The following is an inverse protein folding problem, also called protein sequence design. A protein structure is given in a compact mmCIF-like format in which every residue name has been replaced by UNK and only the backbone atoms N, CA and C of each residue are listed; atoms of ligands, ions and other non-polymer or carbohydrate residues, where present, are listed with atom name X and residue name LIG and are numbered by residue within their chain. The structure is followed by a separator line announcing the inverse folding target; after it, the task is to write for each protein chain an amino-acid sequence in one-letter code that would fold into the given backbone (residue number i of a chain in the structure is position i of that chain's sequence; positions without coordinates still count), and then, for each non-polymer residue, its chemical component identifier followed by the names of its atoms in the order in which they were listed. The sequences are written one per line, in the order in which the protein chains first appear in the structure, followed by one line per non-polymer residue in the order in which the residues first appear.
data_IF_104207774944
#
_entry.id   IF_104207774944
#
_cell.length_a   1.000
_cell.length_b   1.000
_cell.length_c   1.000
_cell.angle_alpha   90.00
_cell.angle_beta   90.00
_cell.angle_gamma   90.00
#
_symmetry.space_group_name_H-M   'P 1'
#
loop_
_entity.id
_entity.type
_entity.pdbx_description
1 polymer ?
#
# COMPACT_ATOMS: atom_id res chain seq x y z
N UNK A 1 59.50 -42.55 27.76
CA UNK A 1 59.24 -42.06 26.58
C UNK A 1 57.60 -41.63 26.36
N UNK A 2 57.96 -40.31 26.41
CA UNK A 2 56.39 -39.78 26.23
C UNK A 2 56.12 -38.97 24.84
N UNK A 3 54.81 -39.48 24.44
CA UNK A 3 54.20 -38.61 23.25
C UNK A 3 53.20 -37.96 23.42
N UNK A 4 53.61 -37.07 23.97
CA UNK A 4 52.55 -35.63 24.23
C UNK A 4 52.24 -35.22 22.35
N UNK A 5 51.00 -35.49 22.36
CA UNK A 5 50.23 -35.00 21.24
C UNK A 5 49.41 -33.99 20.82
N UNK A 6 49.93 -32.64 20.91
CA UNK A 6 49.61 -31.46 21.12
C UNK A 6 48.14 -31.56 20.72
N UNK A 7 46.73 -31.41 20.96
CA UNK A 7 45.13 -30.51 20.76
C UNK A 7 44.88 -29.64 20.63
N UNK A 8 45.74 -28.73 19.57
CA UNK A 8 45.51 -27.29 19.69
C UNK A 8 45.10 -26.90 18.74
N UNK A 9 44.60 -27.68 17.52
CA UNK A 9 44.33 -27.12 16.31
C UNK A 9 43.11 -26.82 15.59
N UNK A 10 41.73 -27.45 16.78
CA UNK A 10 40.54 -27.65 16.92
C UNK A 10 39.90 -26.20 17.10
N UNK A 11 40.70 -25.18 18.56
CA UNK A 11 39.99 -24.58 18.71
C UNK A 11 40.49 -23.36 18.40
N UNK A 12 41.35 -22.95 17.69
CA UNK A 12 41.62 -21.80 16.51
C UNK A 12 40.81 -21.89 15.21
N UNK A 13 40.33 -22.74 15.06
CA UNK A 13 39.60 -23.17 13.49
C UNK A 13 37.89 -22.63 13.79
N UNK A 14 37.73 -23.14 14.79
CA UNK A 14 36.26 -23.14 15.59
C UNK A 14 36.05 -21.10 15.79
N UNK A 15 36.96 -21.08 16.51
CA UNK A 15 36.76 -19.45 16.83
C UNK A 15 37.62 -18.42 15.48
N UNK A 16 38.06 -19.12 14.22
CA UNK A 16 37.89 -18.19 13.38
C UNK A 16 36.76 -18.08 12.46
N UNK A 17 35.95 -19.49 12.23
CA UNK A 17 34.75 -19.52 11.79
C UNK A 17 33.61 -18.82 12.22
N UNK A 18 33.70 -19.13 13.84
CA UNK A 18 32.70 -17.88 14.73
C UNK A 18 32.96 -16.48 14.41
N UNK A 19 33.95 -16.05 14.21
CA UNK A 19 34.48 -14.75 13.47
C UNK A 19 34.11 -14.28 12.61
N UNK A 20 34.30 -15.14 11.58
CA UNK A 20 33.56 -15.02 10.16
C UNK A 20 32.21 -14.91 10.18
N UNK A 21 31.36 -15.55 10.59
CA UNK A 21 29.79 -16.09 10.74
C UNK A 21 29.79 -14.59 11.43
N UNK A 22 30.07 -14.32 12.75
CA UNK A 22 29.95 -13.06 13.16
C UNK A 22 29.92 -11.52 12.29
N UNK A 23 31.24 -11.88 11.37
CA UNK A 23 31.47 -10.42 10.84
C UNK A 23 29.99 -10.47 9.42
N UNK A 24 30.40 -11.66 8.84
CA UNK A 24 29.15 -11.86 7.58
C UNK A 24 27.53 -11.45 8.32
N UNK A 25 27.31 -11.42 9.29
CA UNK A 25 26.03 -10.96 9.77
C UNK A 25 25.66 -9.82 10.35
N UNK A 26 27.19 -9.01 10.71
CA UNK A 26 27.49 -7.75 10.71
C UNK A 26 26.96 -6.88 9.74
N UNK A 27 28.01 -7.30 8.62
CA UNK A 27 27.76 -6.66 7.24
C UNK A 27 26.25 -6.63 6.63
N UNK A 28 25.51 -8.42 6.70
CA UNK A 28 24.55 -7.99 6.24
C UNK A 28 23.51 -7.05 7.25
N UNK A 29 23.48 -7.10 8.63
CA UNK A 29 23.00 -5.95 9.10
C UNK A 29 23.26 -4.69 8.64
N UNK A 30 24.28 -4.05 8.96
CA UNK A 30 24.95 -3.10 8.42
C UNK A 30 24.35 -2.46 6.59
N UNK A 31 24.24 -3.18 6.02
CA UNK A 31 23.63 -3.60 4.46
C UNK A 31 22.00 -3.35 4.64
N UNK A 32 21.19 -4.34 5.36
CA UNK A 32 19.78 -3.60 5.53
C UNK A 32 20.07 -2.14 6.19
N UNK A 33 20.13 -2.20 7.36
CA UNK A 33 20.27 -0.87 8.23
C UNK A 33 20.26 0.22 7.08
N UNK A 34 21.65 0.42 5.94
CA UNK A 34 22.08 1.15 4.92
C UNK A 34 20.91 1.39 3.97
N UNK A 35 20.41 0.34 3.18
CA UNK A 35 18.99 0.17 2.19
C UNK A 35 18.03 0.44 2.54
N UNK A 36 17.58 -0.02 3.79
CA UNK A 36 16.06 -0.39 4.42
C UNK A 36 15.47 0.84 4.20
N UNK A 37 16.37 2.33 4.28
CA UNK A 37 15.43 3.69 4.23
C UNK A 37 15.01 4.05 2.73
N UNK A 38 15.93 3.33 1.35
CA UNK A 38 15.55 3.91 0.28
C UNK A 38 14.83 2.48 -0.16
N UNK A 39 14.92 1.52 0.76
CA UNK A 39 13.22 0.42 -0.12
C UNK A 39 12.16 1.05 0.88
N UNK A 40 12.62 1.06 1.55
CA UNK A 40 11.06 1.78 2.34
C UNK A 40 10.34 3.01 1.78
N UNK A 41 10.93 4.28 1.04
CA UNK A 41 10.63 5.25 0.41
C UNK A 41 10.36 4.40 -1.23
N UNK A 42 10.74 3.43 -1.52
CA UNK A 42 10.53 3.14 -2.78
C UNK A 42 8.93 2.17 -2.29
N UNK A 43 8.97 1.86 -1.32
CA UNK A 43 7.18 1.12 -1.01
C UNK A 43 6.29 2.14 -0.73
N UNK A 44 6.56 3.21 -0.62
CA UNK A 44 5.43 3.88 0.03
C UNK A 44 5.35 5.06 -0.95
N UNK A 45 6.51 5.52 -1.80
CA UNK A 45 6.13 6.18 -3.16
C UNK A 45 6.35 5.15 -4.95
N UNK A 46 5.83 4.54 -4.51
CA UNK A 46 5.48 3.31 -6.15
C UNK A 46 4.96 4.14 -7.09
N UNK A 47 5.98 4.42 -7.80
CA UNK A 47 5.17 4.82 -9.06
C UNK A 47 5.07 6.39 -9.16
N UNK A 48 5.16 7.09 -8.15
CA UNK A 48 4.50 8.47 -7.80
C UNK A 48 5.82 9.33 -8.18
N UNK A 49 5.70 10.45 -8.79
CA UNK A 49 6.85 11.59 -8.64
C UNK A 49 7.22 12.08 -7.13
N UNK A 50 8.53 12.83 -7.45
CA UNK A 50 8.27 13.67 -6.07
C UNK A 50 7.67 14.17 -5.86
N UNK A 51 6.90 14.94 -6.70
CA UNK A 51 5.89 15.93 -6.64
C UNK A 51 4.57 15.53 -5.70
N UNK A 52 4.46 14.59 -6.81
CA UNK A 52 2.97 13.61 -6.57
C UNK A 52 3.02 13.54 -5.26
N UNK A 53 4.40 12.47 -4.34
CA UNK A 53 4.71 11.99 -3.44
C UNK A 53 4.56 13.42 -1.76
N UNK A 54 5.33 14.33 -2.07
CA UNK A 54 5.55 15.41 -0.88
C UNK A 54 4.19 17.00 -1.21
N UNK A 55 3.59 16.58 -2.70
CA UNK A 55 2.80 18.15 -2.57
C UNK A 55 1.15 18.25 -2.35
N UNK A 56 0.16 18.72 -2.17
CA UNK A 56 -0.75 18.43 -1.27
C UNK A 56 -1.79 17.98 -1.84
N UNK A 57 -2.83 17.12 -1.40
CA UNK A 57 -3.45 16.04 -2.27
C UNK A 57 -4.92 16.35 -1.41
N UNK A 58 -6.30 16.64 -2.06
CA UNK A 58 -7.43 16.66 -1.45
C UNK A 58 -7.80 15.71 -0.33
N UNK A 59 -8.04 15.96 0.96
CA UNK A 59 -7.73 14.73 2.39
C UNK A 59 -6.77 14.90 3.08
N UNK A 60 -5.70 15.62 2.52
CA UNK A 60 -4.84 15.90 3.84
C UNK A 60 -5.00 16.66 5.02
N UNK A 61 -5.66 17.44 4.88
CA UNK A 61 -6.24 18.08 6.20
C UNK A 61 -7.13 17.48 7.18
N UNK A 62 -7.40 16.00 6.64
CA UNK A 62 -8.17 15.33 7.23
C UNK A 62 -7.37 14.61 8.35
N UNK A 63 -6.29 14.21 8.22
CA UNK A 63 -5.11 14.03 9.00
C UNK A 63 -3.70 14.12 8.68
N UNK A 64 -3.46 15.75 9.42
CA UNK A 64 -2.59 16.36 8.94
C UNK A 64 -1.34 15.61 9.23
N UNK A 65 -0.77 15.20 9.97
CA UNK A 65 0.12 14.40 10.72
C UNK A 65 0.29 12.56 11.04
N UNK A 66 0.02 12.24 9.65
CA UNK A 66 0.46 10.77 9.80
C UNK A 66 1.72 10.16 10.13
N UNK A 67 1.59 9.07 10.95
CA UNK A 67 2.79 8.63 11.61
C UNK A 67 3.00 7.30 9.74
N UNK A 68 2.12 7.57 9.09
CA UNK A 68 2.56 6.55 7.80
C UNK A 68 2.30 7.32 6.97
N UNK A 69 2.57 8.00 5.69
CA UNK A 69 2.50 8.28 4.30
C UNK A 69 2.57 7.46 3.63
N UNK A 70 1.93 6.89 2.21
CA UNK A 70 2.12 6.60 1.16
C UNK A 70 1.22 7.01 -0.08
N UNK A 71 1.84 7.44 -1.11
CA UNK A 71 1.45 8.34 -2.22
C UNK A 71 1.88 6.92 -3.69
N UNK A 72 1.18 6.18 -4.09
CA UNK A 72 1.51 5.19 -4.71
C UNK A 72 0.83 5.74 -6.19
N UNK A 73 1.18 5.55 -7.33
CA UNK A 73 0.47 6.07 -8.69
C UNK A 73 0.65 5.26 -10.00
N UNK A 74 -0.01 5.73 -10.97
CA UNK A 74 0.29 4.81 -12.08
C UNK A 74 -0.96 5.88 -13.04
N UNK A 75 0.28 5.61 -14.40
CA UNK A 75 -0.56 6.22 -15.59
C UNK A 75 -1.51 5.33 -16.12
N UNK A 76 -2.69 5.73 -16.68
CA UNK A 76 -3.50 4.98 -17.08
C UNK A 76 -4.34 5.39 -18.98
N UNK A 77 -4.02 4.89 -19.63
CA UNK A 77 -4.33 5.35 -20.97
C UNK A 77 -5.67 5.81 -21.49
N UNK A 78 -6.41 6.38 -20.14
CA UNK A 78 -8.33 6.25 -20.50
C UNK A 78 -8.03 7.61 -20.08
N UNK A 79 -9.26 8.28 -20.44
CA UNK A 79 -9.82 9.39 -19.77
C UNK A 79 -10.80 9.12 -18.22
N UNK A 80 -10.38 10.03 -17.41
CA UNK A 80 -10.91 10.27 -16.00
C UNK A 80 -12.33 9.48 -15.92
N UNK A 81 -12.89 9.77 -16.77
CA UNK A 81 -14.54 8.96 -17.24
C UNK A 81 -14.59 8.02 -17.16
N UNK A 82 -13.52 6.94 -17.69
CA UNK A 82 -13.35 5.49 -18.05
C UNK A 82 -12.74 5.26 -16.61
N UNK A 83 -12.12 5.79 -15.95
CA UNK A 83 -11.81 5.36 -14.53
C UNK A 83 -12.75 5.58 -13.38
N UNK A 84 -13.27 6.42 -13.55
CA UNK A 84 -14.22 6.82 -12.38
C UNK A 84 -15.75 5.99 -11.97
N UNK A 85 -16.08 5.21 -12.79
CA UNK A 85 -16.89 4.19 -12.38
C UNK A 85 -16.66 2.83 -11.38
N UNK A 86 -14.95 2.41 -11.88
CA UNK A 86 -14.54 1.32 -11.47
C UNK A 86 -13.92 1.93 -9.43
N UNK A 87 -13.61 2.94 -9.62
CA UNK A 87 -13.44 3.98 -7.83
C UNK A 87 -14.75 3.94 -6.93
N UNK A 88 -15.74 4.41 -8.07
CA UNK A 88 -16.71 4.84 -7.11
C UNK A 88 -17.64 3.53 -6.80
N UNK A 89 -17.77 2.20 -7.26
CA UNK A 89 -18.29 0.60 -7.09
C UNK A 89 -17.29 -0.08 -5.99
N UNK A 90 -15.92 0.66 -5.86
CA UNK A 90 -15.02 -0.19 -5.11
C UNK A 90 -15.56 -0.23 -3.22
N UNK A 91 -14.92 -1.77 -2.81
CA UNK A 91 -15.14 -2.05 -1.58
C UNK A 91 -15.99 -3.26 -0.94
N UNK A 92 -15.74 -3.99 -0.23
CA UNK A 92 -16.63 -5.25 0.36
C UNK A 92 -17.79 -5.07 0.33
N UNK A 93 -18.48 -6.38 -0.38
CA UNK A 93 -19.83 -6.33 -0.78
C UNK A 93 -20.25 -5.52 -1.71
N UNK A 94 -18.99 -5.09 -2.78
CA UNK A 94 -19.86 -3.98 -3.78
C UNK A 94 -18.77 -4.72 -4.85
N UNK A 95 -18.15 -3.80 -5.52
CA UNK A 95 -17.24 -4.47 -6.97
C UNK A 95 -15.50 -4.82 -6.53
N UNK A 96 -15.46 -5.21 -5.06
CA UNK A 96 -14.51 -5.92 -4.91
C UNK A 96 -13.14 -4.63 -4.57
N UNK A 97 -11.71 -4.75 -4.92
CA UNK A 97 -10.73 -3.97 -4.50
C UNK A 97 -9.71 -4.18 -6.44
N UNK A 98 -10.19 -4.95 -6.39
CA UNK A 98 -9.23 -5.23 -7.97
C UNK A 98 -8.23 -6.00 -7.72
N UNK A 99 -7.88 -5.99 -6.60
CA UNK A 99 -6.10 -6.71 -6.20
C UNK A 99 -6.84 -8.27 -6.22
N UNK A 100 -6.03 -9.14 -4.81
CA UNK A 100 -5.58 -10.54 -4.89
C UNK A 100 -7.06 -10.46 -3.52
N UNK A 101 -8.28 -11.35 -4.42
CA UNK A 101 -9.25 -11.49 -3.54
C UNK A 101 -9.08 -12.43 -2.72
N UNK A 102 -8.26 -13.58 -2.78
CA UNK A 102 -7.98 -14.54 -2.00
C UNK A 102 -7.16 -14.23 -0.83
N UNK A 103 -6.45 -13.84 -0.70
CA UNK A 103 -5.36 -12.79 0.07
C UNK A 103 -6.37 -12.15 1.25
N UNK A 104 -7.54 -11.29 0.12
CA UNK A 104 -8.53 -10.57 1.05
C UNK A 104 -9.57 -11.27 1.85
N UNK A 105 -9.53 -12.18 0.99
CA UNK A 105 -10.93 -13.39 1.55
C UNK A 105 -10.15 -14.32 2.83
N UNK A 106 -9.05 -14.49 2.68
CA UNK A 106 -8.14 -15.21 4.46
C UNK A 106 -8.21 -13.95 5.60
N UNK A 107 -8.52 -12.72 5.55
CA UNK A 107 -8.86 -11.77 6.37
C UNK A 107 -10.30 -11.29 6.62
N UNK A 108 -11.04 -12.31 5.45
CA UNK A 108 -12.86 -12.24 6.17
C UNK A 108 -12.99 -11.20 5.38
N UNK A 109 -12.49 -10.31 4.33
CA UNK A 109 -13.01 -9.37 3.58
C UNK A 109 -14.12 -9.19 3.02
N UNK A 110 -14.45 -10.39 2.46
CA UNK A 110 -15.62 -11.02 1.34
C UNK A 110 -15.64 -10.43 0.01
N UNK A 111 -14.33 -9.95 -0.48
CA UNK A 111 -14.19 -9.17 -1.36
C UNK A 111 -14.25 -10.23 -2.48
N UNK A 112 -15.00 -9.89 -3.73
CA UNK A 112 -14.77 -10.38 -5.11
C UNK A 112 -15.25 -9.28 -6.31
N UNK A 113 -13.41 -9.21 -7.31
CA UNK A 113 -13.40 -8.05 -7.94
C UNK A 113 -14.29 -8.20 -9.35
N UNK A 114 -15.31 -7.16 -9.50
CA UNK A 114 -15.71 -7.08 -10.49
C UNK A 114 -15.15 -6.88 -11.84
N UNK A 115 -15.48 -7.58 -13.09
CA UNK A 115 -15.04 -6.97 -14.18
C UNK A 115 -15.88 -6.44 -15.36
N UNK A 116 -17.25 -5.55 -14.47
CA UNK A 116 -18.17 -4.70 -15.36
C UNK A 116 -18.09 -3.35 -14.74
N UNK A 117 -18.72 -2.84 -15.03
CA UNK A 117 -19.40 -1.48 -13.86
C UNK A 117 -20.93 -2.23 -13.54
N UNK A 118 -21.11 -2.19 -12.59
CA UNK A 118 -22.37 -2.68 -11.62
C UNK A 118 -23.05 -1.26 -11.19
N UNK A 119 -24.45 -0.80 -12.27
CA UNK A 119 -24.79 0.36 -12.30
C UNK A 119 -25.53 0.68 -10.55
N UNK A 120 -25.56 -0.06 -9.53
CA UNK A 120 -26.32 -0.56 -8.50
C UNK A 120 -25.29 0.23 -7.24
N UNK A 121 -23.81 0.43 -8.11
CA UNK A 121 -22.83 1.07 -7.16
C UNK A 121 -22.40 2.62 -7.43
N UNK A 122 -22.63 3.41 -8.45
CA UNK A 122 -22.72 4.31 -9.43
C UNK A 122 -23.05 5.49 -8.25
N UNK A 123 -23.75 5.32 -7.55
CA UNK A 123 -24.51 6.18 -6.95
C UNK A 123 -23.94 6.32 -5.53
N UNK A 124 -22.79 6.66 -5.33
CA UNK A 124 -21.82 6.79 -3.84
C UNK A 124 -22.05 8.41 -3.63
N UNK A 125 -22.07 8.18 -2.61
CA UNK A 125 -22.74 9.85 -1.97
C UNK A 125 -21.35 10.17 -0.61
N UNK A 126 -21.28 11.17 -0.46
CA UNK A 126 -20.73 11.85 0.80
C UNK A 126 -21.64 11.12 2.27
N UNK A 127 -20.76 10.94 3.09
CA UNK A 127 -20.87 10.39 4.69
C UNK A 127 -21.81 8.49 4.40
N UNK A 128 -21.60 8.14 2.95
CA UNK A 128 -21.65 6.22 3.05
C UNK A 128 -20.56 5.95 3.60
N UNK A 129 -20.67 5.01 4.19
CA UNK A 129 -19.24 3.85 5.22
C UNK A 129 -19.83 2.47 4.37
N UNK A 130 -17.93 2.31 4.10
CA UNK A 130 -17.91 0.91 4.02
C UNK A 130 -17.39 0.19 5.23
N UNK A 131 -17.23 -0.70 5.80
CA UNK A 131 -16.52 -1.59 6.54
C UNK A 131 -15.77 -2.37 5.84
N UNK A 132 -14.30 -2.36 6.27
CA UNK A 132 -13.51 -3.41 5.63
C UNK A 132 -13.74 -4.55 6.44
N UNK A 133 -14.24 -5.77 6.17
CA UNK A 133 -14.76 -6.78 6.76
C UNK A 133 -15.19 -6.89 8.01
N UNK A 134 -15.39 -7.91 8.66
CA UNK A 134 -16.34 -7.96 9.97
C UNK A 134 -15.97 -7.21 11.55
N UNK A 135 -14.75 -6.83 11.18
CA UNK A 135 -14.06 -5.88 12.45
C UNK A 135 -13.13 -5.33 11.88
N UNK A 136 -13.13 -4.56 10.66
CA UNK A 136 -11.84 -4.05 10.60
C UNK A 136 -12.77 -2.55 10.57
N UNK A 137 -12.01 -1.59 10.21
CA UNK A 137 -12.39 0.09 10.04
C UNK A 137 -13.37 0.21 9.43
N UNK A 138 -14.57 1.52 9.64
CA UNK A 138 -15.56 1.63 8.91
C UNK A 138 -14.80 3.14 8.03
N UNK A 139 -14.66 2.94 6.77
CA UNK A 139 -14.47 4.11 5.77
C UNK A 139 -15.34 4.65 5.39
N UNK A 140 -15.43 6.01 5.90
CA UNK A 140 -16.74 7.11 5.42
C UNK A 140 -16.58 7.95 4.16
N UNK A 141 -16.84 8.28 3.06
CA UNK A 141 -16.71 8.92 1.88
C UNK A 141 -16.68 10.73 2.46
N UNK A 142 -15.74 11.12 2.39
CA UNK A 142 -15.52 11.71 2.80
C UNK A 142 -15.65 13.50 1.96
N UNK A 143 -14.72 13.21 0.79
CA UNK A 143 -14.88 13.93 -0.65
C UNK A 143 -15.35 13.35 -1.74
N UNK A 144 -15.89 14.04 -2.26
CA UNK A 144 -16.66 12.91 -4.03
C UNK A 144 -16.33 13.86 -5.13
N UNK A 145 -15.41 14.13 -5.41
CA UNK A 145 -15.62 14.64 -7.16
C UNK A 145 -15.22 14.41 -8.61
N UNK A 146 -16.86 14.33 -9.02
CA UNK A 146 -16.73 13.33 -9.64
C UNK A 146 -15.87 13.34 -11.10
N UNK A 147 -14.96 12.22 -11.46
CA UNK A 147 -13.49 12.33 -12.45
C UNK A 147 -12.50 13.11 -11.47
N UNK A 148 -12.39 13.49 -10.51
CA UNK A 148 -11.37 14.31 -9.96
C UNK A 148 -10.77 13.97 -8.77
N UNK A 149 -11.71 13.53 -7.26
CA UNK A 149 -11.04 13.21 -6.46
C UNK A 149 -12.17 11.60 -5.45
N UNK A 150 -11.94 11.12 -4.93
CA UNK A 150 -12.79 10.53 -3.68
C UNK A 150 -11.51 9.92 -2.69
N UNK A 151 -12.13 10.91 -1.70
CA UNK A 151 -11.68 10.53 -0.24
C UNK A 151 -12.44 10.04 1.03
N UNK A 152 -12.03 8.76 0.90
CA UNK A 152 -12.59 8.35 2.48
C UNK A 152 -11.48 8.40 3.81
N UNK A 153 -12.27 8.48 4.82
CA UNK A 153 -11.63 8.79 6.46
C UNK A 153 -12.45 7.43 6.99
N UNK A 154 -11.70 6.58 8.17
CA UNK A 154 -12.22 5.45 9.00
C UNK A 154 -12.58 6.62 10.08
N UNK A 155 -13.85 5.79 10.91
CA UNK A 155 -14.35 6.53 11.23
C UNK A 155 -13.72 7.18 12.93
N UNK A 156 -13.03 6.22 13.23
CA UNK A 156 -12.01 6.55 14.04
C UNK A 156 -11.06 8.11 13.73
N UNK A 157 -10.93 8.23 12.92
CA UNK A 157 -10.19 9.06 12.35
C UNK A 157 -8.82 8.99 11.68
N UNK A 158 -7.94 7.82 12.32
CA UNK A 158 -6.90 7.43 12.14
C UNK A 158 -6.23 6.71 10.69
N UNK A 159 -7.13 6.74 9.67
CA UNK A 159 -6.80 6.20 8.12
C UNK A 159 -7.69 7.61 6.87
N UNK A 160 -6.92 7.90 6.44
CA UNK A 160 -7.25 8.54 5.17
C UNK A 160 -6.62 7.98 3.46
N UNK A 161 -7.77 7.70 3.48
CA UNK A 161 -7.64 7.19 2.11
C UNK A 161 -7.86 8.04 0.51
N UNK A 162 -7.13 8.63 0.12
CA UNK A 162 -7.81 9.70 -1.52
C UNK A 162 -6.92 9.41 -2.32
N UNK A 163 -7.72 8.90 -3.49
CA UNK A 163 -7.70 9.06 -4.93
C UNK A 163 -7.91 10.27 -5.70
N UNK A 164 -6.94 10.39 -6.71
CA UNK A 164 -6.99 11.58 -7.29
C UNK A 164 -6.20 11.54 -8.60
N UNK A 165 -7.40 11.63 -9.22
CA UNK A 165 -7.83 11.52 -11.00
C UNK A 165 -6.90 13.14 -11.61
N UNK A 166 -5.84 13.21 -12.44
CA UNK A 166 -4.96 14.08 -12.75
C UNK A 166 -4.98 13.59 -14.23
N UNK A 167 -5.65 14.70 -15.12
CA UNK A 167 -5.61 14.26 -16.55
C UNK A 167 -4.13 15.16 -17.25
N UNK A 168 -3.65 14.14 -18.05
CA UNK A 168 -2.33 14.24 -18.90
C UNK A 168 -2.76 14.00 -19.96
N UNK A 169 -2.04 15.04 -20.95
CA UNK A 169 -1.60 14.86 -22.78
C UNK A 169 -2.20 13.64 -23.22
N UNK A 170 -1.96 12.63 -22.90
CA UNK A 170 -2.67 11.04 -23.16
C UNK A 170 -3.01 10.25 -22.30
N UNK A 171 -4.07 10.31 -21.57
CA UNK A 171 -4.47 10.06 -20.47
C UNK A 171 -5.00 10.42 -19.09
N UNK A 172 -4.24 9.52 -18.25
CA UNK A 172 -4.90 9.88 -16.36
C UNK A 172 -3.82 9.47 -16.05
N UNK A 173 -3.26 10.16 -14.67
CA UNK A 173 -2.36 9.71 -13.63
C UNK A 173 -3.07 9.69 -12.52
N UNK A 174 -3.35 8.00 -12.22
CA UNK A 174 -4.42 7.80 -11.06
C UNK A 174 -3.78 7.95 -10.26
N UNK A 175 -3.63 8.61 -8.98
CA UNK A 175 -2.64 8.46 -7.39
C UNK A 175 -3.65 8.28 -6.43
N UNK A 176 -2.99 7.29 -5.86
CA UNK A 176 -3.62 6.87 -4.34
C UNK A 176 -2.68 7.15 -3.41
N UNK A 177 -3.43 7.99 -2.15
CA UNK A 177 -2.47 8.23 -0.78
C UNK A 177 -3.30 8.00 -0.03
N UNK A 178 -2.54 7.41 1.01
CA UNK A 178 -2.96 6.87 2.47
C UNK A 178 -2.20 7.79 3.18
N UNK A 179 -2.77 7.88 4.50
CA UNK A 179 -2.59 8.66 5.60
C UNK A 179 -2.88 7.71 6.97
N UNK A 180 -2.14 7.44 7.62
CA UNK A 180 -2.64 6.40 8.25
C UNK A 180 -1.89 7.14 10.02
N UNK A 181 -2.33 7.33 10.93
CA UNK A 181 -2.10 7.38 12.32
C UNK A 181 -1.98 5.86 13.06
N UNK A 182 -1.23 5.53 13.72
CA UNK A 182 -1.03 4.60 14.57
C UNK A 182 -0.36 4.98 16.47
N UNK A 183 -1.85 5.37 16.46
CA UNK A 183 -1.73 6.04 18.08
C UNK A 183 -1.69 5.02 18.98
N UNK A 184 -0.58 5.23 20.27
CA UNK A 184 -0.33 4.13 21.28
C UNK A 184 0.63 2.95 20.68
N UNK A 185 1.17 2.81 19.57
CA UNK A 185 2.10 1.91 19.06
C UNK A 185 2.88 1.85 19.72
N UNK A 186 2.47 0.30 19.97
CA UNK A 186 4.07 0.01 20.70
C UNK A 186 5.61 -0.48 19.72
N UNK A 187 6.58 -0.54 20.04
CA UNK A 187 7.81 -0.86 19.53
C UNK A 187 7.72 -2.08 18.35
N UNK A 188 6.87 -3.09 19.12
CA UNK A 188 6.98 -4.20 18.35
C UNK A 188 5.69 -3.51 17.02
N UNK A 189 4.66 -3.31 17.64
CA UNK A 189 3.57 -3.07 16.45
C UNK A 189 4.32 -1.98 15.45
N UNK A 190 5.01 -1.04 15.86
CA UNK A 190 6.06 -0.21 14.87
C UNK A 190 7.16 -1.08 13.92
N UNK A 191 7.37 -1.90 14.68
CA UNK A 191 8.47 -2.63 13.36
C UNK A 191 7.57 -3.87 12.66
N UNK A 192 6.21 -4.35 13.15
CA UNK A 192 5.34 -4.80 12.53
C UNK A 192 4.87 -4.19 10.87
N UNK A 193 4.20 -3.08 11.45
CA UNK A 193 4.12 -2.02 10.67
C UNK A 193 5.15 -1.88 9.59
N UNK A 194 5.96 -1.53 9.93
CA UNK A 194 7.31 -1.15 9.02
C UNK A 194 7.84 -2.11 8.18
N UNK A 195 8.07 -3.22 8.54
CA UNK A 195 8.46 -4.17 7.60
C UNK A 195 7.82 -5.38 7.45
N UNK A 196 6.61 -5.30 7.79
CA UNK A 196 5.14 -6.57 7.19
C UNK A 196 4.13 -5.73 6.21
N UNK A 197 3.64 -4.52 6.95
CA UNK A 197 2.22 -4.08 6.23
C UNK A 197 2.99 -3.31 5.83
N UNK A 198 3.94 -2.48 5.33
CA UNK A 198 4.13 -1.37 4.71
C UNK A 198 4.46 -2.07 3.21
N UNK A 199 5.46 -3.04 2.89
CA UNK A 199 5.56 -4.06 1.71
C UNK A 199 4.31 -4.75 1.41
N UNK A 200 3.58 -5.50 2.20
CA UNK A 200 2.33 -6.31 1.96
C UNK A 200 1.17 -4.88 0.89
N UNK A 201 1.23 -3.81 1.93
CA UNK A 201 0.18 -2.66 1.57
C UNK A 201 0.61 -2.36 0.07
N UNK A 202 1.97 -2.19 -0.18
CA UNK A 202 2.42 -1.91 -1.83
C UNK A 202 2.17 -3.23 -2.66
N UNK A 203 2.20 -4.33 -2.48
CA UNK A 203 1.60 -5.02 -3.16
C UNK A 203 0.30 -5.49 -3.65
N UNK A 204 -0.65 -4.98 -2.91
CA UNK A 204 -2.12 -4.74 -2.97
C UNK A 204 -2.58 -4.07 -3.30
N UNK A 205 -1.91 -2.52 -3.15
CA UNK A 205 -2.13 -1.64 -3.66
C UNK A 205 -1.45 -1.17 -5.47
N UNK A 206 -0.19 -1.73 -5.51
CA UNK A 206 0.04 -1.70 -6.84
C UNK A 206 -0.70 -2.85 -7.86
N UNK A 207 -1.17 -3.88 -7.33
CA UNK A 207 -2.27 -4.53 -8.10
C UNK A 207 -3.54 -3.83 -8.38
N UNK A 208 -4.51 -3.63 -7.16
CA UNK A 208 -5.35 -2.51 -7.12
C UNK A 208 -5.17 -1.47 -8.54
N UNK A 209 -4.47 -0.76 -7.98
CA UNK A 209 -3.91 0.51 -9.26
C UNK A 209 -4.02 0.43 -10.66
N UNK A 210 -3.07 -1.50 -10.94
CA UNK A 210 -2.89 -1.89 -11.64
C UNK A 210 -4.13 -2.25 -12.58
N UNK A 211 -4.78 -2.64 -11.65
CA UNK A 211 -6.39 -3.59 -11.88
C UNK A 211 -7.31 -2.31 -12.61
N UNK A 212 -7.50 -1.83 -11.60
CA UNK A 212 -8.57 -0.42 -12.17
C UNK A 212 -7.95 0.20 -13.64
N UNK A 213 -6.54 0.50 -13.56
CA UNK A 213 -6.02 0.88 -15.14
C UNK A 213 -6.36 0.10 -16.06
N UNK A 214 -6.19 -1.32 -16.04
CA UNK A 214 -6.65 -2.08 -17.21
C UNK A 214 -8.01 -2.25 -17.53
N UNK A 215 -8.79 -2.30 -16.47
CA UNK A 215 -10.27 -2.00 -16.42
C UNK A 215 -11.04 -0.96 -17.61
N UNK A 216 -10.14 0.32 -17.05
CA UNK A 216 -10.33 1.40 -17.58
C UNK A 216 -10.53 1.74 -18.67
N UNK A 217 -8.85 1.65 -19.02
CA UNK A 217 -8.14 1.02 -20.90
C UNK A 217 -9.66 0.15 -21.44
N UNK A 218 -9.82 -1.05 -20.88
CA UNK A 218 -10.97 -2.05 -21.70
C UNK A 218 -12.12 -1.18 -21.82
N UNK A 219 -12.75 -0.47 -21.01
CA UNK A 219 -13.82 0.35 -21.07
C UNK A 219 -13.56 1.48 -22.03
N UNK A 220 -12.77 2.17 -22.03
CA UNK A 220 -12.47 3.29 -23.45
C UNK A 220 -11.88 2.86 -24.47
N UNK A 221 -12.00 1.66 -24.67
CA UNK A 221 -12.13 1.19 -25.88
C UNK A 221 -13.11 0.52 -26.84
N UNK A 222 -13.52 0.27 -25.66
CA UNK A 222 -15.20 -0.75 -26.48
C UNK A 222 -16.18 0.42 -26.35
N UNK A 223 -16.29 1.57 -25.80
CA UNK A 223 -17.35 2.95 -26.18
C UNK A 223 -16.55 3.52 -27.63
#
# INVERSE_FOLDING_TARGET
MDRNVTADGGHGRATALAACAAAGLALAVGLEVATYPRWRQWCLTWGATAEEATGPLPGDDLLAEPDILSTRAVRVDAPASSIWPWLVQMGPGRAGAYTYDWIENLFGLGMHSADQILPQYQGLKVGEAQRLGKRGPVLRVRILEPERSLVLRSDDGNWVWAFSLVPEAAGTRLISRNRIAVPDASPIARALNTYLMEPGSLIMERKMLLGIGQRAERLARSG
#
